data_IF_354155073235
#
_entry.id   IF_354155073235
#
_cell.length_a   1.000
_cell.length_b   1.000
_cell.length_c   1.000
_cell.angle_alpha   90.00
_cell.angle_beta   90.00
_cell.angle_gamma   90.00
#
_symmetry.space_group_name_H-M   'P 1'
#
loop_
_entity.id
_entity.type
_entity.pdbx_description
1 polymer ?
#
# COMPACT_ATOMS: atom_id res chain seq x y z
N UNK A 1 15.76 -33.93 -9.81
CA UNK A 1 14.99 -32.92 -8.71
C UNK A 1 14.69 -31.64 -9.18
N UNK A 2 14.36 -30.63 -10.07
CA UNK A 2 14.33 -29.57 -11.04
C UNK A 2 13.87 -28.49 -9.45
N UNK A 3 14.69 -28.04 -9.29
CA UNK A 3 14.46 -26.60 -8.17
C UNK A 3 12.78 -25.45 -8.72
N UNK A 4 11.76 -26.18 -8.70
CA UNK A 4 10.61 -24.90 -8.80
C UNK A 4 11.04 -23.62 -8.59
N UNK A 5 11.49 -22.50 -9.01
CA UNK A 5 11.55 -21.50 -9.07
C UNK A 5 10.44 -20.53 -8.52
N UNK A 6 10.45 -20.71 -7.12
CA UNK A 6 9.03 -20.16 -6.65
C UNK A 6 8.78 -18.43 -6.63
N UNK A 7 7.78 -18.26 -7.93
CA UNK A 7 7.59 -16.83 -8.11
C UNK A 7 6.90 -16.27 -6.74
N UNK A 8 7.37 -15.01 -7.30
CA UNK A 8 7.38 -13.85 -6.01
C UNK A 8 6.06 -13.62 -4.73
N UNK A 9 5.41 -13.88 -5.02
CA UNK A 9 4.75 -14.33 -3.38
C UNK A 9 3.98 -15.49 -3.68
N UNK A 10 5.17 -16.48 -3.01
CA UNK A 10 4.30 -18.18 -3.25
C UNK A 10 3.53 -17.95 -1.67
N UNK A 11 4.39 -17.49 -0.79
CA UNK A 11 4.04 -17.23 0.86
C UNK A 11 3.39 -16.69 1.09
N UNK A 12 2.65 -15.87 0.30
CA UNK A 12 1.71 -14.70 0.30
C UNK A 12 0.44 -15.12 1.05
N UNK A 13 -0.36 -16.39 1.66
CA UNK A 13 -1.31 -16.91 2.33
C UNK A 13 -0.60 -16.90 3.79
N UNK A 14 0.57 -17.00 4.10
CA UNK A 14 1.53 -16.95 5.20
C UNK A 14 0.89 -15.39 6.09
N UNK A 15 1.27 -14.48 5.57
CA UNK A 15 0.79 -13.15 5.43
C UNK A 15 -0.27 -13.10 6.58
N UNK A 16 0.15 -12.49 7.87
CA UNK A 16 -0.98 -12.32 8.98
C UNK A 16 -1.13 -10.89 9.52
N UNK A 17 0.36 -10.07 8.79
CA UNK A 17 0.37 -8.52 9.40
C UNK A 17 -0.25 -7.89 8.39
N UNK A 18 -0.61 -6.46 9.19
CA UNK A 18 -0.94 -5.76 8.45
C UNK A 18 0.00 -4.97 7.14
N UNK A 19 -0.33 -5.00 5.80
CA UNK A 19 0.56 -4.90 5.00
C UNK A 19 0.06 -3.72 4.22
N UNK A 20 0.54 -2.23 3.63
CA UNK A 20 0.62 -1.27 3.65
C UNK A 20 1.45 -0.89 2.09
N UNK A 21 1.17 -1.44 1.22
CA UNK A 21 2.16 -1.74 -0.13
C UNK A 21 1.86 0.08 -1.10
N UNK A 22 3.29 0.62 -1.67
CA UNK A 22 2.92 1.93 -2.00
C UNK A 22 4.22 1.89 -3.15
N UNK A 23 4.16 2.70 -4.25
CA UNK A 23 5.20 2.63 -5.16
C UNK A 23 4.35 3.69 -6.13
N UNK A 24 5.49 4.37 -7.18
CA UNK A 24 4.93 4.92 -8.25
C UNK A 24 4.26 4.25 -9.44
N UNK A 25 3.77 4.65 -10.01
CA UNK A 25 2.73 3.94 -11.12
C UNK A 25 3.63 3.55 -12.59
N UNK A 26 4.51 4.41 -12.44
CA UNK A 26 5.83 4.94 -13.62
C UNK A 26 7.05 3.87 -12.83
N UNK A 27 7.07 3.78 -12.39
CA UNK A 27 8.62 2.45 -11.94
C UNK A 27 9.04 2.00 -12.80
N UNK A 28 10.07 2.21 -13.63
CA UNK A 28 11.09 1.70 -14.47
C UNK A 28 11.97 0.70 -13.64
N UNK A 29 12.70 0.78 -12.39
CA UNK A 29 13.24 0.19 -11.96
C UNK A 29 13.02 -1.63 -11.39
N UNK A 30 11.24 -1.20 -10.35
CA UNK A 30 10.78 -1.93 -9.74
C UNK A 30 9.09 -1.79 -10.57
N UNK A 31 9.08 -2.75 -11.73
CA UNK A 31 7.81 -2.54 -12.56
C UNK A 31 6.18 -2.64 -11.83
N UNK A 32 5.27 -2.06 -11.38
CA UNK A 32 4.66 -2.15 -10.54
C UNK A 32 3.33 -3.34 -10.79
N UNK A 33 3.42 -3.99 -11.80
CA UNK A 33 2.67 -5.39 -11.58
C UNK A 33 3.60 -6.51 -10.67
N UNK A 34 4.72 -5.90 -9.88
CA UNK A 34 5.05 -6.90 -8.71
C UNK A 34 4.30 -6.88 -7.50
N UNK A 35 3.92 -5.06 -7.36
CA UNK A 35 3.47 -4.91 -6.18
C UNK A 35 1.84 -4.94 -6.42
N UNK A 36 1.44 -4.91 -7.58
CA UNK A 36 0.05 -5.41 -8.08
C UNK A 36 -0.31 -7.31 -7.85
N UNK A 37 0.51 -7.84 -8.20
CA UNK A 37 0.73 -8.99 -7.83
C UNK A 37 0.56 -9.61 -6.40
N UNK A 38 1.23 -9.34 -5.71
CA UNK A 38 1.61 -8.97 -4.09
C UNK A 38 0.00 -9.15 -3.57
N UNK A 39 -0.49 -7.94 -4.07
CA UNK A 39 -1.83 -7.24 -3.51
C UNK A 39 -3.22 -8.08 -3.77
N UNK A 40 -2.38 -8.74 -5.18
CA UNK A 40 -3.92 -9.32 -5.23
C UNK A 40 -3.70 -10.88 -5.04
N UNK A 41 -2.70 -11.31 -5.05
CA UNK A 41 -2.07 -12.40 -4.13
C UNK A 41 -2.68 -12.50 -2.39
N UNK A 42 -2.38 -11.97 -1.62
CA UNK A 42 -3.04 -11.73 -0.62
C UNK A 42 -4.40 -11.38 -0.40
N UNK A 43 -5.12 -10.80 -1.22
CA UNK A 43 -6.46 -10.82 -1.38
C UNK A 43 -7.08 -11.93 -1.96
N UNK A 44 -6.69 -12.79 -2.83
CA UNK A 44 -6.83 -14.06 -3.28
C UNK A 44 -6.98 -14.76 -1.65
N UNK A 45 -6.15 -14.73 -1.11
CA UNK A 45 -5.92 -15.51 0.35
C UNK A 45 -6.50 -14.78 1.46
N UNK A 46 -8.09 -13.87 0.96
CA UNK A 46 -8.59 -13.53 1.93
C UNK A 46 -8.21 -12.72 3.44
N UNK A 47 -6.71 -11.84 2.61
CA UNK A 47 -5.93 -10.90 3.55
C UNK A 47 -6.86 -10.05 4.21
N UNK A 48 -7.04 -9.91 5.67
CA UNK A 48 -7.92 -8.64 5.96
C UNK A 48 -7.53 -7.46 6.47
N UNK A 49 -6.10 -7.15 6.58
CA UNK A 49 -5.64 -5.71 6.20
C UNK A 49 -4.99 -6.17 5.33
N UNK A 50 -5.15 -5.35 3.83
CA UNK A 50 -3.95 -5.43 2.65
C UNK A 50 -3.82 -4.25 2.13
N UNK A 51 -3.79 -2.83 1.87
CA UNK A 51 -3.53 -1.99 1.08
C UNK A 51 -2.44 -2.08 0.00
N UNK A 52 -3.19 -1.64 -1.65
CA UNK A 52 -2.01 -1.12 -2.42
C UNK A 52 -2.29 0.49 -2.80
N UNK A 53 -1.21 1.46 -2.38
CA UNK A 53 -1.76 2.72 -3.27
C UNK A 53 -0.47 3.16 -4.48
N UNK A 54 -1.24 3.30 -5.24
CA UNK A 54 -0.07 3.56 -6.49
C UNK A 54 -0.01 5.39 -7.06
N UNK A 55 0.95 5.76 -7.27
CA UNK A 55 0.88 7.00 -7.35
C UNK A 55 1.34 7.37 -8.70
N UNK A 56 0.10 8.18 -9.30
CA UNK A 56 0.31 8.41 -11.15
C UNK A 56 1.67 9.63 -10.86
N UNK A 57 2.45 9.31 -12.32
CA UNK A 57 2.83 10.17 -12.59
C UNK A 57 4.45 9.79 -11.69
N UNK A 58 5.01 8.81 -10.65
CA UNK A 58 6.15 8.76 -9.71
C UNK A 58 6.79 7.15 -10.26
N UNK A 59 7.91 7.41 -10.29
CA UNK A 59 8.93 6.08 -10.73
C UNK A 59 9.70 5.55 -9.69
N UNK A 60 10.75 5.22 -9.81
CA UNK A 60 11.30 4.88 -8.39
C UNK A 60 11.32 5.60 -7.01
N UNK A 61 10.63 5.53 -6.17
CA UNK A 61 10.67 6.29 -4.90
C UNK A 61 9.70 7.89 -5.68
N UNK A 62 8.88 8.04 -4.50
CA UNK A 62 7.93 9.71 -4.83
C UNK A 62 9.24 10.47 -4.61
N UNK A 63 9.30 11.30 -5.75
CA UNK A 63 9.94 12.31 -6.13
C UNK A 63 9.44 13.65 -5.82
N UNK A 64 8.39 13.66 -6.36
CA UNK A 64 7.26 15.03 -6.13
C UNK A 64 7.01 15.09 -4.58
N UNK A 65 6.85 16.34 -4.14
CA UNK A 65 6.87 16.76 -2.66
C UNK A 65 5.53 16.12 -2.29
N UNK A 66 4.34 16.54 -3.30
CA UNK A 66 2.90 15.88 -2.83
C UNK A 66 3.03 14.56 -2.68
N UNK A 67 3.50 13.34 -3.22
CA UNK A 67 3.97 12.31 -3.49
C UNK A 67 4.44 11.79 -2.11
N UNK A 68 5.42 12.33 -1.65
CA UNK A 68 6.43 12.34 -0.30
C UNK A 68 5.03 12.55 1.15
N UNK A 69 4.74 13.00 0.68
CA UNK A 69 3.77 14.29 1.59
C UNK A 69 3.12 12.62 1.90
N UNK A 70 2.06 12.47 1.28
CA UNK A 70 0.71 11.53 1.43
C UNK A 70 1.52 10.18 1.66
N UNK A 71 2.87 9.27 1.25
CA UNK A 71 3.57 8.48 1.32
C UNK A 71 3.27 8.25 3.06
N UNK A 72 4.26 9.43 3.38
CA UNK A 72 4.75 9.98 5.42
C UNK A 72 3.16 10.06 5.67
N UNK A 73 2.30 10.36 5.55
CA UNK A 73 1.06 10.63 6.59
C UNK A 73 0.23 9.05 5.85
N UNK A 74 0.15 8.50 5.30
CA UNK A 74 -0.47 6.56 5.26
C UNK A 74 0.65 6.00 6.08
N UNK A 75 1.54 5.93 6.08
CA UNK A 75 2.65 4.99 7.11
C UNK A 75 2.26 5.95 8.53
N UNK A 76 2.27 6.82 8.69
CA UNK A 76 1.80 7.46 9.93
C UNK A 76 0.56 6.95 10.58
N UNK A 77 -0.24 6.87 9.85
CA UNK A 77 -2.08 6.98 9.92
C UNK A 77 -2.03 5.00 9.97
N UNK A 78 -1.18 4.17 8.76
CA UNK A 78 -1.30 2.44 9.42
C UNK A 78 -0.24 2.33 10.88
N UNK A 79 0.64 3.11 11.31
CA UNK A 79 0.96 2.34 12.71
C UNK A 79 0.46 3.09 13.39
N UNK A 80 -0.46 4.34 13.86
CA UNK A 80 -1.52 4.68 14.48
C UNK A 80 -2.15 3.61 14.86
N UNK A 81 -3.17 3.39 13.50
CA UNK A 81 -3.97 2.13 13.43
C UNK A 81 -3.64 0.79 14.07
N UNK A 82 -3.04 0.28 13.45
CA UNK A 82 -2.52 -0.63 13.66
C UNK A 82 -1.60 -1.31 14.80
N UNK A 83 -0.57 -0.26 15.17
CA UNK A 83 0.40 -0.04 16.46
C UNK A 83 0.15 0.74 17.41
N UNK A 84 -0.59 1.80 17.29
CA UNK A 84 -0.66 2.45 18.22
C UNK A 84 -2.09 2.54 19.30
N UNK A 85 -2.86 2.43 17.92
CA UNK A 85 -4.34 1.55 18.78
C UNK A 85 -4.83 0.57 18.79
N UNK A 86 -3.92 -0.35 18.53
CA UNK A 86 -3.95 -1.69 18.41
C UNK A 86 -5.50 -2.08 17.37
N UNK A 87 -5.96 -1.27 16.83
CA UNK A 87 -7.04 -1.96 15.95
C UNK A 87 -7.03 -3.23 15.48
N UNK A 88 -8.29 -3.94 15.42
CA UNK A 88 -7.99 -5.41 14.66
C UNK A 88 -8.25 -5.30 13.19
N UNK A 89 -7.15 -6.43 13.20
CA UNK A 89 -7.11 -6.53 11.40
C UNK A 89 -8.13 -6.73 10.71
N UNK A 90 -9.66 -7.75 11.00
CA UNK A 90 -10.67 -7.56 10.64
C UNK A 90 -11.56 -6.22 10.45
N UNK A 91 -10.99 -5.73 10.99
CA UNK A 91 -11.81 -4.37 11.21
C UNK A 91 -11.68 -3.29 10.06
N UNK A 92 -12.36 -1.81 9.72
CA UNK A 92 -11.77 -1.35 9.14
C UNK A 92 -10.54 -0.70 8.96
N UNK A 93 -9.97 -0.13 7.82
CA UNK A 93 -8.69 -0.27 7.54
C UNK A 93 -8.26 1.49 7.77
N UNK A 94 -7.25 1.99 8.40
CA UNK A 94 -7.23 4.04 7.96
C UNK A 94 -8.04 4.44 7.26
N UNK A 95 -8.61 5.41 6.91
CA UNK A 95 -8.88 5.78 5.97
C UNK A 95 -8.36 6.12 4.39
N UNK A 96 -8.83 6.21 3.82
CA UNK A 96 -8.19 5.68 2.08
C UNK A 96 -7.92 7.11 1.52
N UNK A 97 -9.08 8.11 2.01
CA UNK A 97 -8.87 9.42 1.73
C UNK A 97 -8.41 10.03 3.10
N UNK A 98 -6.96 11.01 3.03
CA UNK A 98 -6.39 11.63 3.78
C UNK A 98 -6.08 13.25 3.11
N UNK A 99 -7.32 13.61 2.90
CA UNK A 99 -7.30 14.91 1.98
C UNK A 99 -7.37 16.29 3.07
N UNK A 100 -7.94 15.72 3.96
CA UNK A 100 -8.02 16.55 5.38
C UNK A 100 -6.51 17.28 5.91
N UNK A 101 -5.63 15.75 6.04
CA UNK A 101 -4.73 16.09 6.31
C UNK A 101 -3.60 17.17 5.78
N UNK A 102 -3.98 17.41 4.19
CA UNK A 102 -3.05 18.30 3.92
C UNK A 102 -2.86 19.99 4.05
N UNK A 103 -4.24 20.09 4.89
CA UNK A 103 -4.18 21.28 5.40
C UNK A 103 -4.75 22.52 4.38
N UNK A 104 -4.91 21.85 3.47
CA UNK A 104 -5.42 22.54 2.01
C UNK A 104 -7.13 22.25 1.18
N UNK A 105 -8.04 22.77 1.32
CA UNK A 105 -9.10 22.97 0.77
C UNK A 105 -8.86 22.11 -0.93
N UNK A 106 -9.09 21.14 -0.64
CA UNK A 106 -8.86 20.81 -2.50
C UNK A 106 -10.27 20.99 -3.23
N UNK A 107 -10.53 21.56 -4.10
CA UNK A 107 -12.01 21.69 -4.79
C UNK A 107 -12.08 20.19 -5.02
N UNK A 108 -13.84 20.22 -4.48
CA UNK A 108 -14.59 18.89 -4.60
C UNK A 108 -14.47 18.50 -6.05
N UNK A 109 -14.50 17.32 -6.66
CA UNK A 109 -14.23 17.05 -7.91
C UNK A 109 -15.68 16.89 -8.54
N UNK A 110 -15.63 17.73 -9.58
CA UNK A 110 -16.41 18.02 -10.79
C UNK A 110 -16.62 16.93 -11.65
#
# INVERSE_FOLDING_TARGET
MGSILKTQPYYAHQSKTATLIYGGANDTRVHPSQSIELYRRMKMNHHPAVRLVQYPGEGHGNRNQTGRLDVILRILDWYDWYVKDANPLNGPMPPLDISDKYGIDLPADK
#
